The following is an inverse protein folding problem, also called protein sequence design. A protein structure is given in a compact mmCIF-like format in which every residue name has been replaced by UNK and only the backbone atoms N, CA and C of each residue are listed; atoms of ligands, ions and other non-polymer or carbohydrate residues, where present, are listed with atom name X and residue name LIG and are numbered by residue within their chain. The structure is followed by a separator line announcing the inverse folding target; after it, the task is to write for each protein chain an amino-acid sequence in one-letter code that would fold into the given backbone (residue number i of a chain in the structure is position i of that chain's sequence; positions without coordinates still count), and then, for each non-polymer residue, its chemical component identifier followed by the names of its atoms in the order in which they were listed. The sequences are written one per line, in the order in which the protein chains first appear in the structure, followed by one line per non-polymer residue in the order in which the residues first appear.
data_IF_701726916554
#
_entry.id   IF_701726916554
#
_cell.length_a   1.000
_cell.length_b   1.000
_cell.length_c   1.000
_cell.angle_alpha   90.00
_cell.angle_beta   90.00
_cell.angle_gamma   90.00
#
_symmetry.space_group_name_H-M   'P 1'
#
loop_
_entity.id
_entity.type
_entity.pdbx_description
1 polymer ?
#
# COMPACT_ATOMS: atom_id res chain seq x y z
N UNK A 1 37.95 0.79 10.00
CA UNK A 1 38.38 -0.37 9.41
C UNK A 1 39.06 -0.42 8.32
N UNK A 2 40.22 -1.29 8.47
CA UNK A 2 40.95 -1.68 7.69
C UNK A 2 40.56 -2.67 7.05
N UNK A 3 40.81 -1.81 5.50
CA UNK A 3 40.34 -2.30 4.44
C UNK A 3 41.03 -3.91 4.08
N UNK A 4 39.96 -5.07 4.39
CA UNK A 4 40.94 -6.47 3.83
C UNK A 4 40.96 -5.72 2.28
N UNK A 5 41.99 -6.18 1.90
CA UNK A 5 43.15 -6.69 0.87
C UNK A 5 42.07 -6.77 -0.45
N UNK A 6 41.71 -6.42 -1.72
CA UNK A 6 40.66 -7.00 -2.49
C UNK A 6 41.79 -8.52 -2.91
N UNK A 7 40.98 -9.37 -3.27
CA UNK A 7 41.69 -10.75 -3.21
C UNK A 7 41.24 -11.73 -4.91
N UNK A 8 42.51 -11.64 -5.45
CA UNK A 8 42.77 -11.90 -7.13
C UNK A 8 43.05 -13.56 -7.12
N UNK A 9 42.54 -14.05 -7.78
CA UNK A 9 42.75 -15.47 -8.34
C UNK A 9 42.78 -15.18 -9.60
N UNK A 10 43.93 -15.53 -9.61
CA UNK A 10 45.56 -15.44 -10.68
C UNK A 10 45.45 -17.43 -11.53
N UNK A 11 44.89 -17.31 -12.54
CA UNK A 11 44.82 -18.88 -13.56
C UNK A 11 45.46 -18.57 -14.78
N UNK A 12 46.41 -20.02 -14.58
CA UNK A 12 47.35 -20.06 -16.00
C UNK A 12 48.08 -21.39 -15.97
N UNK A 13 47.81 -22.19 -16.67
CA UNK A 13 48.84 -23.25 -16.96
C UNK A 13 50.77 -22.98 -17.25
N UNK A 14 50.70 -22.02 -17.53
CA UNK A 14 52.05 -21.79 -17.48
C UNK A 14 53.03 -21.12 -15.75
N UNK A 15 53.35 -21.78 -15.08
CA UNK A 15 54.36 -21.13 -13.99
C UNK A 15 54.64 -19.97 -14.11
N UNK A 16 55.50 -19.68 -15.03
CA UNK A 16 56.37 -18.13 -15.50
C UNK A 16 55.45 -17.12 -15.42
N UNK A 17 54.12 -17.10 -16.75
CA UNK A 17 53.33 -16.37 -16.75
C UNK A 17 52.31 -16.32 -15.07
N UNK A 18 52.16 -16.86 -14.29
CA UNK A 18 51.53 -17.14 -12.94
C UNK A 18 52.54 -16.24 -11.73
N UNK A 19 53.95 -16.41 -12.15
CA UNK A 19 54.99 -15.90 -11.54
C UNK A 19 54.64 -13.86 -11.55
N UNK A 20 54.94 -13.74 -12.73
CA UNK A 20 55.19 -12.60 -13.46
C UNK A 20 53.51 -12.05 -13.07
N UNK A 21 52.99 -12.09 -13.26
CA UNK A 21 51.45 -11.25 -12.76
C UNK A 21 51.28 -11.40 -11.49
N UNK A 22 51.31 -12.76 -10.92
CA UNK A 22 51.27 -12.06 -8.88
C UNK A 22 52.42 -11.03 -8.86
N UNK A 23 53.36 -11.29 -9.41
CA UNK A 23 54.21 -10.07 -8.44
C UNK A 23 54.09 -8.69 -9.08
N UNK A 24 53.13 -8.59 -10.25
CA UNK A 24 52.42 -7.02 -10.24
C UNK A 24 51.34 -6.92 -9.27
N UNK A 25 50.29 -8.25 -9.31
CA UNK A 25 49.04 -7.87 -8.16
C UNK A 25 49.72 -7.20 -7.20
N UNK A 26 51.11 -8.29 -6.32
CA UNK A 26 51.33 -7.83 -5.17
C UNK A 26 51.65 -6.43 -5.50
N UNK A 27 52.93 -5.72 -6.06
CA UNK A 27 52.80 -4.21 -6.02
C UNK A 27 51.78 -3.51 -6.77
N UNK A 28 50.70 -4.07 -5.98
CA UNK A 28 49.46 -3.32 -6.62
C UNK A 28 48.39 -3.31 -5.53
N UNK A 29 49.19 -3.63 -3.96
CA UNK A 29 48.40 -4.27 -2.94
C UNK A 29 47.08 -4.93 -2.72
N UNK A 30 47.07 -5.58 -4.22
CA UNK A 30 46.19 -7.65 -3.85
C UNK A 30 46.92 -8.43 -3.23
N UNK A 31 46.04 -9.07 -2.66
CA UNK A 31 45.79 -10.68 -2.06
C UNK A 31 45.58 -11.42 -3.36
N UNK A 32 46.95 -12.31 -3.69
CA UNK A 32 47.15 -13.12 -4.59
C UNK A 32 46.73 -14.50 -4.27
N UNK A 33 45.70 -15.35 -4.94
CA UNK A 33 45.12 -16.76 -5.36
C UNK A 33 46.61 -17.16 -6.42
N UNK A 34 46.55 -18.70 -6.42
CA UNK A 34 47.03 -18.75 -8.03
C UNK A 34 46.44 -20.26 -8.22
N UNK A 35 46.13 -20.47 -9.07
CA UNK A 35 46.07 -22.06 -9.95
C UNK A 35 46.52 -22.27 -11.07
N UNK A 36 46.82 -23.56 -11.08
CA UNK A 36 47.84 -23.82 -12.38
C UNK A 36 46.71 -24.79 -13.98
N UNK A 37 45.57 -25.17 -13.19
CA UNK A 37 44.47 -25.58 -14.27
C UNK A 37 43.39 -25.17 -13.95
N UNK A 38 42.06 -25.70 -14.76
CA UNK A 38 40.67 -24.68 -14.52
C UNK A 38 39.94 -25.88 -13.40
N UNK A 39 40.50 -26.93 -13.34
CA UNK A 39 39.86 -27.63 -11.68
C UNK A 39 40.17 -27.09 -10.64
N UNK A 40 41.53 -26.58 -10.44
CA UNK A 40 42.44 -26.26 -9.16
C UNK A 40 41.41 -24.75 -9.03
N UNK A 41 41.48 -23.94 -10.33
CA UNK A 41 40.38 -22.89 -9.96
C UNK A 41 39.29 -22.92 -9.23
N UNK A 42 38.40 -23.77 -9.42
CA UNK A 42 37.48 -24.00 -9.21
C UNK A 42 36.93 -24.55 -8.16
N UNK A 43 38.49 -25.25 -7.39
CA UNK A 43 38.75 -25.62 -5.67
C UNK A 43 39.18 -24.17 -4.64
N UNK A 44 39.94 -23.59 -5.34
CA UNK A 44 40.06 -22.55 -5.09
C UNK A 44 39.27 -21.14 -4.76
N UNK A 45 37.93 -21.49 -5.97
CA UNK A 45 37.32 -20.34 -5.64
C UNK A 45 36.61 -20.88 -4.80
N UNK A 46 36.16 -22.20 -4.28
CA UNK A 46 35.36 -22.77 -3.11
C UNK A 46 35.81 -22.00 -1.55
N UNK A 47 37.25 -22.63 -1.48
CA UNK A 47 38.16 -22.07 -0.35
C UNK A 47 38.49 -20.84 0.34
N UNK A 48 38.84 -20.07 -1.18
CA UNK A 48 39.40 -18.96 -0.72
C UNK A 48 38.64 -17.67 -1.04
N UNK A 49 37.28 -18.14 -1.46
CA UNK A 49 36.26 -17.06 -2.21
C UNK A 49 36.92 -15.62 -2.87
N UNK A 50 37.72 -15.78 -4.17
CA UNK A 50 38.10 -14.51 -4.80
C UNK A 50 37.43 -13.34 -4.73
N UNK A 51 37.38 -12.44 -4.86
CA UNK A 51 37.19 -11.24 -5.16
C UNK A 51 36.70 -11.20 -6.63
N UNK A 52 37.79 -11.11 -7.68
CA UNK A 52 38.68 -11.13 -8.56
C UNK A 52 38.89 -12.18 -9.47
N UNK A 53 38.70 -12.83 -10.25
CA UNK A 53 39.53 -14.07 -11.08
C UNK A 53 39.88 -13.14 -12.24
N UNK A 54 41.24 -13.85 -13.04
CA UNK A 54 41.95 -13.29 -13.99
C UNK A 54 42.35 -15.16 -14.43
N UNK A 55 41.67 -15.58 -15.50
CA UNK A 55 41.29 -16.53 -16.20
C UNK A 55 41.95 -16.96 -17.60
N UNK A 56 42.99 -17.82 -17.73
CA UNK A 56 43.65 -17.89 -18.65
C UNK A 56 42.50 -18.95 -20.04
N UNK A 57 42.51 -18.38 -21.10
CA UNK A 57 41.28 -19.12 -21.77
C UNK A 57 41.82 -20.78 -22.68
N UNK A 58 43.35 -21.05 -22.54
CA UNK A 58 44.13 -21.62 -23.35
C UNK A 58 44.75 -23.03 -22.14
N UNK A 59 44.33 -23.21 -21.37
CA UNK A 59 45.17 -24.34 -20.57
C UNK A 59 44.66 -25.27 -21.25
N UNK A 60 45.87 -26.86 -20.46
CA UNK A 60 45.93 -28.22 -20.72
C UNK A 60 44.40 -28.65 -19.52
N UNK A 61 43.52 -29.76 -20.29
CA UNK A 61 42.48 -30.53 -19.23
C UNK A 61 41.09 -29.47 -19.33
N UNK A 62 40.76 -29.08 -18.39
CA UNK A 62 39.59 -27.89 -18.56
C UNK A 62 40.09 -26.81 -19.02
N UNK A 63 39.63 -26.08 -19.79
CA UNK A 63 40.03 -24.60 -20.42
C UNK A 63 39.36 -23.85 -19.60
N UNK A 64 39.57 -22.59 -19.85
CA UNK A 64 39.30 -21.07 -18.84
C UNK A 64 37.87 -21.14 -18.89
N UNK A 65 37.31 -21.04 -20.30
CA UNK A 65 35.58 -21.31 -20.21
C UNK A 65 34.60 -22.18 -19.67
N UNK A 66 35.19 -23.43 -19.80
CA UNK A 66 34.48 -24.45 -18.65
C UNK A 66 34.79 -24.06 -17.54
N UNK A 67 35.84 -24.00 -16.70
CA UNK A 67 35.86 -23.38 -15.43
C UNK A 67 35.09 -21.94 -15.05
N UNK A 68 35.29 -21.27 -15.95
CA UNK A 68 34.45 -20.50 -15.94
C UNK A 68 32.77 -20.40 -15.36
N UNK A 69 32.23 -21.25 -16.46
CA UNK A 69 30.85 -21.57 -16.47
C UNK A 69 30.32 -22.62 -15.19
N UNK A 70 31.63 -23.19 -14.66
CA UNK A 70 31.38 -23.81 -13.26
C UNK A 70 31.31 -23.02 -12.35
N UNK A 71 32.04 -21.71 -12.08
CA UNK A 71 32.77 -21.05 -11.10
C UNK A 71 31.06 -20.11 -11.00
N UNK A 72 30.99 -19.77 -12.14
CA UNK A 72 29.38 -18.87 -11.84
C UNK A 72 28.20 -19.66 -11.81
N UNK A 73 27.86 -21.03 -12.08
CA UNK A 73 27.03 -22.06 -11.64
C UNK A 73 27.45 -22.20 -10.11
N UNK A 74 28.21 -21.76 -9.56
CA UNK A 74 28.93 -22.01 -7.87
C UNK A 74 28.20 -20.62 -7.40
N UNK A 75 28.42 -19.58 -8.07
CA UNK A 75 28.25 -18.42 -7.73
C UNK A 75 27.25 -18.13 -7.56
N UNK A 76 25.80 -18.41 -7.83
CA UNK A 76 24.53 -18.39 -7.63
C UNK A 76 24.14 -16.74 -8.22
N UNK A 77 23.74 -16.05 -7.29
CA UNK A 77 23.36 -14.25 -7.14
C UNK A 77 24.46 -13.59 -6.92
N UNK A 78 25.80 -14.36 -6.41
CA UNK A 78 26.87 -13.44 -6.48
C UNK A 78 27.56 -12.91 -7.25
N UNK A 79 27.76 -11.67 -7.56
CA UNK A 79 28.44 -11.44 -9.11
C UNK A 79 30.02 -11.62 -8.85
N UNK A 80 30.45 -12.74 -9.13
CA UNK A 80 31.79 -12.52 -9.25
C UNK A 80 33.01 -12.46 -10.72
N UNK A 81 33.42 -10.85 -10.85
CA UNK A 81 33.97 -10.48 -12.08
C UNK A 81 35.40 -11.36 -12.24
N UNK A 82 35.17 -12.19 -13.81
CA UNK A 82 36.34 -12.58 -14.36
C UNK A 82 37.15 -12.18 -15.76
N UNK A 83 37.76 -11.87 -15.82
CA UNK A 83 38.72 -11.17 -16.69
C UNK A 83 39.42 -12.82 -17.76
N UNK A 84 39.18 -12.41 -18.66
CA UNK A 84 40.06 -13.76 -19.35
C UNK A 84 41.28 -13.16 -19.82
N UNK A 85 42.19 -14.16 -19.78
CA UNK A 85 43.30 -13.45 -20.63
C UNK A 85 43.74 -14.07 -21.82
N UNK A 86 44.05 -13.76 -23.36
CA UNK A 86 43.95 -14.57 -24.13
C UNK A 86 45.13 -14.24 -25.01
N UNK A 87 45.56 -15.30 -25.89
CA UNK A 87 46.80 -14.45 -26.99
C UNK A 87 45.96 -14.97 -27.89
N UNK A 88 44.62 -15.40 -28.22
CA UNK A 88 43.71 -14.94 -29.37
C UNK A 88 42.79 -13.91 -29.54
N UNK A 89 43.29 -12.88 -30.90
CA UNK A 89 42.41 -11.96 -31.09
C UNK A 89 41.46 -12.12 -31.73
N UNK A 90 40.76 -13.19 -31.97
CA UNK A 90 39.23 -12.87 -32.88
C UNK A 90 38.29 -12.68 -32.64
N UNK A 91 37.30 -12.35 -32.95
CA UNK A 91 36.36 -11.50 -32.20
C UNK A 91 35.18 -12.36 -32.04
N UNK A 92 35.61 -13.69 -32.79
CA UNK A 92 34.46 -15.19 -31.95
C UNK A 92 34.92 -15.57 -30.82
N UNK A 93 36.07 -15.45 -30.48
CA UNK A 93 36.83 -16.10 -29.14
C UNK A 93 36.32 -14.58 -28.01
N UNK A 94 35.84 -13.95 -28.02
CA UNK A 94 36.03 -12.58 -27.96
C UNK A 94 34.18 -12.60 -26.58
N UNK A 95 33.58 -13.26 -27.95
CA UNK A 95 32.09 -13.40 -27.74
C UNK A 95 31.62 -14.77 -26.84
N UNK A 96 32.56 -15.51 -27.47
CA UNK A 96 32.13 -17.14 -26.94
C UNK A 96 32.59 -16.66 -25.22
N UNK A 97 33.99 -15.89 -25.12
CA UNK A 97 33.96 -15.85 -23.31
C UNK A 97 33.07 -14.45 -22.65
N UNK A 98 32.50 -13.57 -23.23
CA UNK A 98 31.24 -12.96 -22.43
C UNK A 98 30.32 -13.92 -22.60
N UNK A 99 29.88 -14.31 -23.32
CA UNK A 99 28.19 -15.49 -22.98
C UNK A 99 28.78 -16.29 -22.75
N UNK A 100 29.65 -17.08 -21.76
CA UNK A 100 29.91 -18.50 -21.19
C UNK A 100 30.21 -17.27 -19.76
N UNK A 101 29.68 -15.68 -19.45
CA UNK A 101 29.68 -15.19 -18.42
C UNK A 101 30.89 -14.62 -17.87
N UNK A 102 32.23 -14.15 -18.90
CA UNK A 102 33.35 -13.03 -18.55
C UNK A 102 32.77 -11.99 -18.41
N UNK A 103 33.50 -11.39 -18.04
CA UNK A 103 32.98 -9.60 -17.54
C UNK A 103 33.67 -8.46 -18.31
N UNK A 104 35.05 -9.42 -18.40
CA UNK A 104 35.97 -8.48 -19.55
C UNK A 104 37.32 -9.62 -20.19
N UNK A 105 37.99 -8.74 -21.41
CA UNK A 105 39.04 -9.91 -21.90
C UNK A 105 40.68 -9.01 -21.61
N UNK A 106 41.56 -9.44 -21.55
CA UNK A 106 43.02 -8.92 -22.11
C UNK A 106 43.84 -9.75 -22.93
N UNK A 107 44.58 -8.96 -23.92
CA UNK A 107 44.96 -9.53 -25.20
C UNK A 107 47.07 -10.49 -24.12
N UNK A 108 47.16 -11.25 -24.47
CA UNK A 108 48.86 -11.67 -24.32
C UNK A 108 49.60 -11.14 -25.59
N UNK A 109 50.26 -10.77 -25.32
CA UNK A 109 51.45 -10.30 -23.81
C UNK A 109 50.53 -9.11 -23.18
N UNK A 110 50.82 -9.71 -21.89
CA UNK A 110 49.80 -8.59 -20.86
C UNK A 110 50.43 -7.50 -20.84
N UNK A 111 49.90 -5.91 -21.25
CA UNK A 111 49.88 -4.85 -21.04
C UNK A 111 49.66 -4.61 -19.43
N UNK A 112 50.48 -4.48 -18.45
CA UNK A 112 49.71 -4.25 -17.11
C UNK A 112 49.40 -2.71 -17.08
N UNK A 113 49.47 -1.56 -17.80
CA UNK A 113 49.12 -0.31 -17.49
C UNK A 113 47.33 -0.65 -18.05
N UNK A 114 46.92 -1.76 -18.71
CA UNK A 114 45.76 -2.15 -19.16
C UNK A 114 45.25 -2.76 -18.00
N UNK A 115 45.73 -3.83 -17.83
CA UNK A 115 45.26 -4.89 -16.68
C UNK A 115 44.90 -4.07 -15.47
N UNK A 116 45.67 -2.88 -14.61
CA UNK A 116 45.45 -2.25 -13.77
C UNK A 116 44.20 -1.43 -14.24
N UNK A 117 43.88 -0.92 -15.22
CA UNK A 117 42.42 -0.02 -15.71
C UNK A 117 41.49 -0.74 -15.53
N UNK A 118 41.91 -1.83 -16.21
CA UNK A 118 40.70 -2.80 -15.83
C UNK A 118 40.24 -3.45 -14.27
N UNK A 119 41.04 -4.07 -13.94
CA UNK A 119 40.98 -4.16 -12.29
C UNK A 119 40.36 -3.03 -11.65
N UNK A 120 40.89 -1.66 -11.58
CA UNK A 120 40.10 -1.02 -10.72
C UNK A 120 38.58 -0.34 -11.38
N UNK A 121 38.70 -0.66 -12.40
CA UNK A 121 37.01 -0.71 -13.25
C UNK A 121 35.92 -1.56 -12.71
N UNK A 122 35.97 -2.97 -12.73
CA UNK A 122 35.92 -3.83 -12.32
C UNK A 122 35.55 -3.68 -10.64
N UNK A 123 36.32 -3.45 -9.98
CA UNK A 123 36.53 -3.36 -8.56
C UNK A 123 35.39 -2.43 -7.88
N UNK A 124 35.43 -1.34 -8.55
CA UNK A 124 34.37 0.16 -8.44
C UNK A 124 33.11 -0.18 -8.45
N UNK A 125 32.80 -1.01 -9.69
CA UNK A 125 31.67 -2.00 -10.31
C UNK A 125 31.36 -2.89 -9.04
N UNK A 126 31.90 -3.78 -8.63
CA UNK A 126 31.71 -4.45 -7.59
C UNK A 126 31.60 -3.65 -6.21
N UNK A 127 32.28 -2.58 -5.60
CA UNK A 127 32.12 -2.28 -4.38
C UNK A 127 30.46 -1.34 -5.11
N UNK A 128 29.78 -1.04 -6.07
CA UNK A 128 29.04 -0.30 -6.18
C UNK A 128 27.82 -1.12 -6.03
N UNK A 129 28.20 -2.27 -6.80
CA UNK A 129 26.59 -3.57 -6.40
C UNK A 129 26.34 -3.80 -4.76
N UNK A 130 27.50 -3.83 -3.65
CA UNK A 130 27.64 -4.11 -2.87
C UNK A 130 27.28 -3.39 -1.92
N UNK A 131 27.42 -2.36 -2.10
CA UNK A 131 26.47 -0.31 -1.72
C UNK A 131 25.14 -1.04 -2.00
N UNK A 132 24.61 -1.11 -3.38
CA UNK A 132 23.33 -1.25 -3.38
C UNK A 132 22.34 -2.63 -2.94
N UNK A 133 23.50 -3.79 -2.57
CA UNK A 133 22.68 -4.83 -2.24
C UNK A 133 22.61 -4.51 -0.99
N UNK A 134 23.49 -3.88 -0.04
CA UNK A 134 23.32 -3.70 1.33
C UNK A 134 21.89 -2.60 1.50
N UNK A 135 22.09 -1.76 0.52
CA UNK A 135 21.25 -0.55 1.03
C UNK A 135 19.54 -1.11 0.65
N UNK A 136 19.56 -1.91 -0.42
CA UNK A 136 18.26 -2.98 -0.31
C UNK A 136 17.65 -3.64 0.67
N UNK A 137 18.87 -4.37 1.55
CA UNK A 137 18.20 -4.97 2.25
C UNK A 137 18.04 -4.23 3.72
N UNK A 138 18.47 -2.80 3.30
CA UNK A 138 17.95 -2.26 4.97
C UNK A 138 17.09 -1.66 4.53
N UNK A 139 16.71 -1.07 3.59
CA UNK A 139 15.43 -0.67 2.54
C UNK A 139 14.38 -1.54 3.02
N UNK A 140 14.36 -3.00 3.13
CA UNK A 140 13.24 -4.05 3.26
C UNK A 140 13.29 -4.33 4.83
N UNK A 141 14.24 -4.32 5.25
CA UNK A 141 13.90 -4.13 6.90
C UNK A 141 13.33 -3.08 7.43
N UNK A 142 13.62 -1.63 7.02
CA UNK A 142 12.80 -0.87 7.40
C UNK A 142 10.97 -0.96 7.22
N UNK A 143 11.05 -1.20 5.79
CA UNK A 143 9.72 -1.58 4.97
C UNK A 143 9.15 -2.39 5.90
N UNK A 144 9.57 -3.97 6.45
CA UNK A 144 9.22 -4.74 7.01
C UNK A 144 8.37 -4.13 8.63
N UNK A 145 9.52 -3.23 9.32
CA UNK A 145 9.10 -2.89 10.52
C UNK A 145 7.88 -1.81 10.55
N UNK A 146 8.08 -0.74 9.32
CA UNK A 146 6.44 0.01 9.15
C UNK A 146 5.53 -1.00 8.82
N UNK A 147 5.60 -2.09 8.09
CA UNK A 147 4.31 -2.69 7.85
C UNK A 147 3.87 -3.32 9.21
N UNK A 148 4.70 -3.52 9.98
CA UNK A 148 4.58 -4.36 11.15
C UNK A 148 3.66 -2.82 12.53
N UNK A 149 4.31 -1.86 12.42
CA UNK A 149 3.64 -1.00 13.13
C UNK A 149 2.34 -0.43 12.52
N UNK A 150 2.38 -0.32 11.36
CA UNK A 150 0.78 -0.09 11.13
C UNK A 150 0.12 -1.19 11.14
N UNK A 151 0.28 -2.24 11.35
CA UNK A 151 -0.29 -3.69 11.04
C UNK A 151 -1.43 -3.34 12.93
N UNK A 152 -0.47 -3.14 13.65
CA UNK A 152 -0.66 -3.18 15.19
C UNK A 152 -1.54 -1.80 15.45
N UNK A 153 -1.29 -1.07 14.76
CA UNK A 153 -2.29 0.24 14.82
C UNK A 153 -3.52 -0.01 14.39
N UNK A 154 -3.66 -0.68 12.97
CA UNK A 154 -4.86 -1.07 12.65
C UNK A 154 -5.77 -2.31 13.65
N UNK A 155 -4.84 -3.40 14.00
CA UNK A 155 -5.67 -4.03 14.88
C UNK A 155 -5.56 -3.41 16.24
N UNK A 156 -5.03 -2.69 17.00
CA UNK A 156 -6.15 -1.21 18.03
C UNK A 156 -6.87 -0.84 17.79
N UNK A 157 -6.78 -0.20 16.19
CA UNK A 157 -7.95 0.99 16.24
C UNK A 157 -9.37 -0.24 15.93
N UNK A 158 -8.91 -0.90 14.96
CA UNK A 158 -10.55 -1.92 14.77
C UNK A 158 -11.28 -2.44 16.02
N UNK A 159 -10.09 -2.90 16.85
CA UNK A 159 -10.99 -3.22 18.57
C UNK A 159 -11.65 -1.97 19.23
N UNK A 160 -10.84 -0.58 18.94
CA UNK A 160 -11.15 0.75 20.08
C UNK A 160 -12.71 1.15 18.83
N UNK A 161 -12.79 0.45 17.88
CA UNK A 161 -13.70 1.26 16.67
C UNK A 161 -15.38 0.23 17.43
N UNK A 162 -15.88 0.92 18.37
CA UNK A 162 -16.96 -0.04 18.81
C UNK A 162 -18.04 0.90 17.71
N UNK A 163 -18.44 -0.32 16.66
CA UNK A 163 -19.37 0.07 15.44
C UNK A 163 -20.80 -0.42 15.94
N UNK A 164 -21.18 -0.83 17.26
CA UNK A 164 -22.42 -0.63 18.03
C UNK A 164 -22.96 -2.13 16.89
N UNK A 165 -24.44 -1.46 17.45
CA UNK A 165 -25.58 -2.39 16.80
C UNK A 165 -25.49 -2.57 15.30
N UNK A 166 -24.40 -2.41 14.14
CA UNK A 166 -24.97 -2.63 12.78
C UNK A 166 -25.35 -3.94 12.28
N UNK A 167 -25.01 -5.10 13.38
CA UNK A 167 -25.55 -6.56 12.80
C UNK A 167 -27.24 -6.49 13.00
N UNK A 168 -27.88 -6.70 12.25
CA UNK A 168 -29.13 -6.63 12.00
C UNK A 168 -30.39 -6.77 10.80
N UNK A 169 -31.15 -6.78 10.76
CA UNK A 169 -32.50 -6.84 9.85
C UNK A 169 -32.19 -5.74 9.22
N UNK A 170 -32.28 -4.39 10.27
CA UNK A 170 -32.56 -2.93 9.86
C UNK A 170 -31.60 -2.24 9.08
N UNK A 171 -30.23 -2.61 8.73
CA UNK A 171 -29.13 -2.06 8.48
C UNK A 171 -28.41 -2.51 7.51
N UNK A 172 -28.59 -2.15 5.98
CA UNK A 172 -27.46 -3.10 5.19
C UNK A 172 -26.59 -2.08 4.71
N UNK A 173 -24.99 -1.96 5.35
CA UNK A 173 -23.75 -1.61 4.70
C UNK A 173 -22.96 -2.07 4.25
N UNK A 174 -22.68 -1.48 3.23
CA UNK A 174 -21.37 -1.77 2.34
C UNK A 174 -20.23 -0.28 2.50
N UNK A 175 -19.06 -1.30 2.79
CA UNK A 175 -17.60 -0.51 2.81
C UNK A 175 -17.08 -0.91 2.37
N UNK A 176 -16.40 -0.29 0.91
CA UNK A 176 -14.68 -0.42 0.75
C UNK A 176 -13.76 0.79 1.28
N UNK A 177 -12.82 0.50 2.07
CA UNK A 177 -11.81 1.55 2.04
C UNK A 177 -10.81 1.35 0.99
N UNK A 178 -10.51 2.78 0.45
CA UNK A 178 -9.30 2.93 -0.19
C UNK A 178 -7.67 2.34 0.04
N UNK A 179 -7.60 2.17 1.20
CA UNK A 179 -6.34 1.84 1.81
C UNK A 179 -6.36 0.95 3.11
N UNK A 180 -5.43 0.70 3.82
CA UNK A 180 -5.51 0.08 4.93
C UNK A 180 -6.61 0.48 5.78
N UNK A 181 -6.93 1.75 6.13
CA UNK A 181 -6.95 2.39 7.27
C UNK A 181 -8.53 3.34 6.65
N UNK A 182 -9.77 3.36 6.88
CA UNK A 182 -10.86 4.53 6.09
C UNK A 182 -10.95 5.57 6.41
N UNK A 183 -10.87 5.90 6.23
CA UNK A 183 -11.64 8.01 6.85
C UNK A 183 -13.02 7.71 7.05
N UNK A 184 -14.01 6.71 6.60
CA UNK A 184 -15.24 6.74 6.50
C UNK A 184 -15.20 5.47 8.06
N UNK A 185 -16.60 6.51 8.79
CA UNK A 185 -17.11 5.50 9.84
C UNK A 185 -18.47 5.31 9.81
N UNK A 186 -18.65 4.35 10.14
CA UNK A 186 -20.64 3.52 10.50
C UNK A 186 -20.02 3.21 11.78
N UNK A 187 -22.07 3.72 12.84
CA UNK A 187 -21.69 3.45 13.41
C UNK A 187 -23.19 3.26 14.32
N UNK A 188 -23.64 2.40 14.90
CA UNK A 188 -25.86 2.21 14.90
C UNK A 188 -25.52 2.08 16.80
N UNK A 189 -26.20 2.74 17.13
CA UNK A 189 -26.05 2.97 18.86
C UNK A 189 -27.67 2.53 19.23
N UNK A 190 -28.20 1.10 20.23
CA UNK A 190 -29.81 1.15 20.17
C UNK A 190 -30.08 1.51 21.99
N UNK A 191 -30.40 2.59 21.54
CA UNK A 191 -30.99 3.29 22.53
C UNK A 191 -32.30 2.58 23.77
N UNK A 192 -33.30 2.04 22.99
CA UNK A 192 -34.66 1.39 23.69
C UNK A 192 -34.64 0.40 22.14
N UNK A 193 -35.83 -0.73 22.60
CA UNK A 193 -36.26 -1.34 21.31
C UNK A 193 -36.50 -0.66 20.08
N UNK A 194 -37.14 0.32 20.30
CA UNK A 194 -37.61 1.37 19.05
C UNK A 194 -37.01 2.44 18.96
N UNK A 195 -35.99 2.89 19.42
CA UNK A 195 -35.06 3.76 19.16
C UNK A 195 -33.44 3.23 18.86
N UNK A 196 -32.94 3.88 17.63
CA UNK A 196 -31.62 3.35 17.04
C UNK A 196 -30.82 4.93 16.67
N UNK A 197 -29.81 4.95 17.12
CA UNK A 197 -28.79 6.56 16.28
C UNK A 197 -27.99 5.59 15.50
N UNK A 198 -27.92 6.26 14.74
CA UNK A 198 -26.88 5.50 13.68
C UNK A 198 -26.01 7.04 12.62
N UNK A 199 -24.87 6.83 13.06
CA UNK A 199 -23.59 7.82 12.26
C UNK A 199 -23.40 7.38 11.25
N UNK A 200 -22.75 8.44 10.52
CA UNK A 200 -22.04 8.18 9.31
C UNK A 200 -21.40 9.41 9.25
N UNK A 201 -19.89 8.93 9.31
CA UNK A 201 -18.83 9.90 9.47
C UNK A 201 -17.79 9.58 8.43
N UNK A 202 -16.97 11.05 7.82
CA UNK A 202 -16.37 11.09 6.81
C UNK A 202 -14.81 11.91 7.49
N UNK A 203 -13.92 11.56 7.44
CA UNK A 203 -12.63 12.22 7.69
C UNK A 203 -12.04 12.95 6.69
N UNK A 204 -11.61 14.06 6.03
CA UNK A 204 -11.02 14.44 5.34
C UNK A 204 -9.37 13.75 5.09
N UNK A 205 -9.51 13.41 3.99
CA UNK A 205 -8.00 12.50 3.39
C UNK A 205 -7.75 11.00 3.64
N UNK A 206 -7.01 10.19 3.39
CA UNK A 206 -7.47 9.10 3.91
C UNK A 206 -6.21 8.23 4.53
N UNK A 207 -6.40 7.03 4.69
CA UNK A 207 -5.39 6.18 5.58
C UNK A 207 -5.48 6.77 7.28
N UNK A 208 -4.47 6.48 7.96
CA UNK A 208 -4.10 6.40 9.55
C UNK A 208 -5.12 7.87 9.45
N UNK A 209 -4.42 9.23 9.06
CA UNK A 209 -4.29 10.45 9.56
C UNK A 209 -5.99 10.88 9.36
N UNK A 210 -6.56 9.94 8.43
CA UNK A 210 -8.22 10.26 8.31
C UNK A 210 -8.85 9.94 9.44
N UNK A 211 -8.75 8.51 9.43
CA UNK A 211 -9.07 7.61 10.56
C UNK A 211 -8.69 7.42 12.73
N UNK A 212 -7.79 8.20 12.86
CA UNK A 212 -7.69 8.58 13.86
C UNK A 212 -8.28 9.74 14.64
N UNK A 213 -9.21 10.83 14.02
CA UNK A 213 -10.01 12.13 13.93
C UNK A 213 -11.36 11.27 14.87
N UNK A 214 -11.78 9.83 14.16
CA UNK A 214 -12.60 9.07 14.04
C UNK A 214 -12.99 8.79 15.53
N UNK A 215 -11.67 8.46 16.19
CA UNK A 215 -12.21 7.35 17.44
C UNK A 215 -12.87 8.33 18.44
N UNK A 216 -12.38 9.56 18.87
CA UNK A 216 -13.22 10.27 19.69
C UNK A 216 -14.44 10.47 19.20
N UNK A 217 -14.83 10.29 18.24
CA UNK A 217 -16.60 10.50 17.30
C UNK A 217 -17.22 9.38 17.40
N UNK A 218 -16.35 7.76 17.40
CA UNK A 218 -17.46 6.56 18.01
C UNK A 218 -18.00 6.93 19.32
N UNK A 219 -16.26 6.79 20.49
CA UNK A 219 -16.62 7.07 21.65
C UNK A 219 -18.11 7.83 22.31
N UNK A 220 -17.81 9.14 21.68
CA UNK A 220 -18.64 10.00 21.72
C UNK A 220 -20.27 9.99 21.45
N UNK A 221 -20.57 9.46 19.97
CA UNK A 221 -21.37 9.20 19.96
C UNK A 221 -22.12 7.59 20.84
N UNK A 222 -21.49 6.97 21.23
CA UNK A 222 -21.87 5.44 21.73
C UNK A 222 -22.67 6.19 22.82
N UNK A 223 -20.97 6.82 23.56
CA UNK A 223 -21.73 7.14 25.07
C UNK A 223 -22.76 8.46 25.33
N UNK A 224 -23.13 9.00 24.10
CA UNK A 224 -24.59 10.13 24.29
C UNK A 224 -26.17 9.53 24.04
N UNK A 225 -25.50 8.75 22.56
CA UNK A 225 -26.81 8.09 22.26
C UNK A 225 -27.08 6.90 22.61
N UNK A 226 -26.12 6.16 23.80
CA UNK A 226 -26.57 5.11 25.06
C UNK A 226 -27.83 6.04 25.54
N UNK A 227 -27.30 7.28 25.81
CA UNK A 227 -28.07 7.92 26.78
C UNK A 227 -29.32 8.74 26.68
N UNK A 228 -29.89 8.38 25.40
CA UNK A 228 -30.69 9.16 24.85
C UNK A 228 -30.76 10.73 24.53
N UNK A 229 -29.45 10.97 24.45
CA UNK A 229 -29.03 12.76 24.44
C UNK A 229 -29.64 12.87 22.46
N UNK A 230 -30.38 14.12 22.08
CA UNK A 230 -30.22 14.53 21.05
C UNK A 230 -29.66 14.64 20.32
N UNK A 231 -29.67 14.17 19.00
CA UNK A 231 -28.21 14.25 18.21
C UNK A 231 -28.06 15.49 17.88
N UNK A 232 -28.64 16.73 17.88
CA UNK A 232 -28.10 17.98 17.72
C UNK A 232 -27.27 18.12 18.73
N UNK A 233 -27.12 17.34 20.25
CA UNK A 233 -25.97 17.65 21.31
C UNK A 233 -25.00 16.78 21.19
N UNK A 234 -25.60 15.73 20.68
CA UNK A 234 -24.26 14.90 19.88
C UNK A 234 -23.35 15.14 19.01
N UNK A 235 -24.22 15.78 18.24
CA UNK A 235 -22.99 16.82 16.99
C UNK A 235 -22.49 17.98 17.39
N UNK A 236 -23.12 18.77 18.67
CA UNK A 236 -22.12 19.82 19.59
C UNK A 236 -21.40 19.30 20.07
N UNK A 237 -21.28 18.31 20.71
CA UNK A 237 -20.28 17.22 21.71
C UNK A 237 -19.19 17.21 20.70
N UNK A 238 -19.36 16.27 19.57
CA UNK A 238 -18.19 16.05 18.69
C UNK A 238 -17.38 17.24 18.20
N UNK A 239 -18.26 18.15 17.59
CA UNK A 239 -17.63 19.39 17.36
C UNK A 239 -16.55 19.80 18.23
N UNK A 240 -17.24 20.48 19.31
CA UNK A 240 -16.26 21.07 20.27
C UNK A 240 -14.76 20.13 20.60
N UNK A 241 -14.86 18.84 20.84
CA UNK A 241 -13.88 17.60 21.02
C UNK A 241 -12.44 18.14 19.32
N UNK A 242 -13.28 17.94 18.46
CA UNK A 242 -12.70 17.24 16.72
C UNK A 242 -11.66 19.08 16.61
N UNK A 243 -12.76 20.52 17.01
CA UNK A 243 -11.91 21.73 17.27
C UNK A 243 -11.08 21.79 17.98
N UNK A 244 -11.16 21.11 19.25
CA UNK A 244 -9.59 21.13 19.84
C UNK A 244 -8.72 20.64 19.59
N UNK A 245 -8.78 19.12 18.50
CA UNK A 245 -7.69 18.29 18.40
C UNK A 245 -7.27 18.50 16.74
N UNK A 246 -8.45 19.29 15.62
CA UNK A 246 -8.10 18.66 14.61
C UNK A 246 -6.57 19.97 13.97
N UNK A 247 -5.87 19.47 12.90
CA UNK A 247 -5.41 20.75 12.23
C UNK A 247 -6.15 21.52 11.65
N UNK A 248 -5.59 23.00 11.40
CA UNK A 248 -6.34 24.22 10.14
C UNK A 248 -6.79 23.37 8.93
N UNK A 249 -7.54 23.08 8.22
CA UNK A 249 -7.96 22.64 7.09
C UNK A 249 -8.21 21.62 7.20
N UNK A 250 -8.50 20.23 8.42
CA UNK A 250 -9.18 19.08 8.71
C UNK A 250 -10.40 19.47 9.35
N UNK A 251 -11.30 17.91 8.92
CA UNK A 251 -12.84 18.62 9.06
C UNK A 251 -13.33 17.33 9.31
N UNK A 252 -14.30 16.35 9.40
CA UNK A 252 -15.19 15.34 9.61
C UNK A 252 -16.82 15.76 9.51
N UNK A 253 -17.10 15.43 8.07
CA UNK A 253 -18.32 15.23 7.49
C UNK A 253 -19.05 14.13 8.33
N UNK A 254 -20.24 14.50 8.90
CA UNK A 254 -21.21 14.00 9.78
C UNK A 254 -22.75 13.92 9.35
N UNK A 255 -23.01 12.40 8.97
CA UNK A 255 -24.73 12.53 9.30
C UNK A 255 -24.96 11.45 10.61
N UNK A 256 -26.15 12.04 11.15
CA UNK A 256 -26.61 11.65 12.73
C UNK A 256 -28.37 11.57 12.22
N UNK A 257 -28.22 9.98 12.32
CA UNK A 257 -29.86 9.47 12.28
C UNK A 257 -30.32 9.61 13.61
N UNK A 258 -31.36 9.98 13.95
CA UNK A 258 -32.28 9.11 15.17
C UNK A 258 -33.61 9.00 14.69
N UNK A 259 -33.58 7.05 14.39
CA UNK A 259 -35.06 6.42 13.84
C UNK A 259 -35.73 6.22 15.20
N UNK A 260 -37.03 6.66 15.14
CA UNK A 260 -37.75 6.23 16.18
C UNK A 260 -39.23 5.22 15.44
N UNK A 261 -38.92 3.74 15.90
CA UNK A 261 -39.93 3.27 15.57
C UNK A 261 -41.29 3.48 16.04
N UNK A 262 -41.43 3.64 16.86
CA UNK A 262 -42.56 3.72 18.17
C UNK A 262 -43.66 4.82 17.03
N UNK A 263 -42.88 5.79 16.59
CA UNK A 263 -43.19 7.21 16.50
C UNK A 263 -43.31 7.55 14.95
N UNK A 264 -42.82 6.36 14.19
CA UNK A 264 -42.81 6.57 12.66
C UNK A 264 -41.94 7.58 12.09
N UNK A 265 -40.40 8.01 12.97
CA UNK A 265 -40.30 9.23 12.79
C UNK A 265 -38.79 9.11 12.76
N UNK A 266 -37.88 9.75 11.58
CA UNK A 266 -36.37 9.92 11.23
C UNK A 266 -36.30 11.44 11.74
N UNK A 267 -35.60 11.54 12.83
CA UNK A 267 -34.79 13.07 13.02
C UNK A 267 -33.32 12.98 12.46
N UNK A 268 -32.31 13.53 11.13
CA UNK A 268 -31.41 14.17 10.69
C UNK A 268 -31.09 15.05 11.08
N UNK A 269 -29.57 15.68 11.35
CA UNK A 269 -28.42 16.44 11.02
C UNK A 269 -27.10 15.84 10.07
N UNK A 270 -27.21 16.74 8.94
CA UNK A 270 -26.31 16.76 8.04
C UNK A 270 -25.31 17.70 8.19
N UNK A 271 -24.11 17.73 8.22
CA UNK A 271 -23.01 18.38 8.03
C UNK A 271 -21.71 17.93 7.28
N UNK A 272 -21.67 18.64 5.92
CA UNK A 272 -20.78 18.40 5.10
C UNK A 272 -20.92 16.86 4.52
N UNK A 273 -21.46 15.93 4.68
CA UNK A 273 -21.73 14.75 3.87
C UNK A 273 -22.32 14.84 2.88
N UNK A 274 -22.58 14.04 1.94
CA UNK A 274 -23.37 14.15 0.65
C UNK A 274 -25.52 14.01 1.07
N UNK A 275 -26.01 14.30 -0.12
CA UNK A 275 -27.61 14.15 0.89
C UNK A 275 -28.38 12.90 1.09
N UNK A 276 -29.07 12.54 2.30
CA UNK A 276 -29.82 11.58 2.44
C UNK A 276 -31.23 11.46 1.56
N UNK A 277 -31.00 10.28 1.06
CA UNK A 277 -32.72 9.91 0.14
C UNK A 277 -33.53 9.08 0.59
N UNK A 278 -34.48 9.35 0.43
CA UNK A 278 -35.99 8.37 1.20
C UNK A 278 -36.46 8.04 -0.05
N UNK A 279 -36.35 6.67 -0.34
CA UNK A 279 -37.57 6.02 -1.31
C UNK A 279 -38.31 5.26 -0.53
N UNK A 280 -39.70 5.46 -1.20
CA UNK A 280 -40.92 5.10 -0.64
C UNK A 280 -41.02 3.66 -1.55
N UNK A 281 -42.21 2.80 -1.43
CA UNK A 281 -42.45 1.22 -1.82
C UNK A 281 -42.94 1.22 -2.98
N UNK A 282 -43.34 2.77 -3.63
CA UNK A 282 -43.39 3.00 -4.94
C UNK A 282 -42.02 3.41 -6.16
N UNK A 283 -40.85 3.23 -5.17
CA UNK A 283 -39.12 4.02 -5.94
C UNK A 283 -39.70 5.12 -5.91
N UNK A 284 -40.21 5.65 -5.93
CA UNK A 284 -40.00 7.52 -5.76
C UNK A 284 -39.00 7.77 -4.71
N UNK A 285 -38.43 9.07 -5.15
CA UNK A 285 -37.64 10.10 -3.99
C UNK A 285 -38.55 10.72 -3.32
N UNK A 286 -39.33 10.65 -1.54
CA UNK A 286 -40.08 11.25 -1.59
C UNK A 286 -39.60 12.50 -1.00
N UNK A 287 -38.48 12.73 -0.02
CA UNK A 287 -37.55 13.32 0.80
C UNK A 287 -36.13 13.38 -0.08
N UNK A 288 -34.97 14.21 0.22
CA UNK A 288 -33.90 14.65 0.11
C UNK A 288 -33.88 15.58 1.23
N UNK A 289 -32.57 15.52 1.54
CA UNK A 289 -32.04 15.54 2.79
C UNK A 289 -30.72 16.47 2.39
N UNK A 290 -30.16 17.27 1.95
CA UNK A 290 -29.20 18.11 1.97
C UNK A 290 -28.39 18.06 3.11
N UNK A 291 -26.79 18.86 2.84
CA UNK A 291 -26.45 19.22 3.67
C UNK A 291 -26.36 20.73 4.36
N UNK A 292 -27.16 21.13 5.33
CA UNK A 292 -27.21 21.92 5.70
C UNK A 292 -26.34 22.78 7.05
N UNK A 293 -25.49 21.67 7.13
CA UNK A 293 -24.95 22.34 8.44
C UNK A 293 -23.14 22.27 7.56
N UNK A 294 -21.85 22.71 8.11
CA UNK A 294 -20.59 22.34 7.98
C UNK A 294 -20.34 21.44 8.80
N UNK A 295 -19.45 20.61 8.08
CA UNK A 295 -18.77 19.30 8.68
C UNK A 295 -18.39 19.97 10.34
N UNK A 296 -17.93 18.69 11.20
CA UNK A 296 -17.58 18.99 12.45
C UNK A 296 -15.80 19.68 12.06
N UNK A 297 -15.55 20.63 13.57
CA UNK A 297 -14.15 20.90 13.76
C UNK A 297 -13.85 22.27 12.91
N UNK A 298 -14.83 22.69 11.93
CA UNK A 298 -14.86 23.93 11.38
C UNK A 298 -15.27 25.27 11.75
N UNK A 299 -16.05 24.87 12.69
CA UNK A 299 -16.96 26.28 13.90
C UNK A 299 -16.94 25.93 15.15
N UNK A 300 -16.97 27.44 15.27
CA UNK A 300 -16.17 27.80 17.23
C UNK A 300 -17.97 27.44 18.03
N UNK A 301 -17.74 26.80 18.40
CA UNK A 301 -19.71 26.40 19.76
C UNK A 301 -20.42 27.41 19.57
N UNK A 302 -20.24 28.73 19.91
CA UNK A 302 -21.02 29.70 19.24
C UNK A 302 -21.61 29.90 18.38
N UNK A 303 -21.21 29.52 16.92
CA UNK A 303 -21.71 29.46 15.69
C UNK A 303 -22.01 28.15 14.93
N UNK A 304 -21.70 26.96 16.01
CA UNK A 304 -22.49 25.75 15.84
C UNK A 304 -23.90 25.44 15.97
N UNK A 305 -24.33 25.07 14.52
CA UNK A 305 -25.85 25.09 14.70
C UNK A 305 -26.26 23.30 14.65
N UNK A 306 -27.63 23.44 15.73
CA UNK A 306 -27.91 21.94 16.33
C UNK A 306 -29.30 21.97 15.59
N UNK A 307 -29.94 22.53 14.56
CA UNK A 307 -31.27 22.28 13.81
C UNK A 307 -31.17 21.31 13.54
N UNK A 308 -32.54 20.20 13.33
CA UNK A 308 -32.45 18.81 13.22
C UNK A 308 -33.45 18.83 11.99
N UNK A 309 -33.78 18.25 10.64
CA UNK A 309 -34.63 17.88 10.00
C UNK A 309 -35.49 16.94 10.57
N UNK A 310 -36.97 16.83 10.38
CA UNK A 310 -37.63 15.22 10.60
C UNK A 310 -38.54 14.67 9.21
N UNK A 311 -38.89 13.54 9.28
CA UNK A 311 -39.52 12.84 8.04
C UNK A 311 -40.54 12.04 8.84
N UNK A 312 -41.52 11.64 8.42
CA UNK A 312 -42.93 10.86 8.82
C UNK A 312 -42.01 9.70 8.16
N UNK A 313 -42.02 8.18 8.52
CA UNK A 313 -41.88 7.44 7.62
C UNK A 313 -43.18 6.20 7.92
N UNK A 314 -44.09 7.19 7.43
CA UNK A 314 -45.74 5.90 7.28
C UNK A 314 -45.31 5.19 5.94
N UNK A 315 -45.38 3.56 5.93
CA UNK A 315 -45.39 2.87 4.72
C UNK A 315 -43.40 2.27 5.08
N UNK A 316 -42.98 1.28 4.59
CA UNK A 316 -41.64 1.09 4.29
C UNK A 316 -40.70 1.55 3.30
N UNK A 317 -40.45 2.57 3.75
CA UNK A 317 -39.39 3.56 3.42
C UNK A 317 -37.88 2.95 3.14
N UNK A 318 -37.10 3.05 2.33
CA UNK A 318 -35.70 3.31 2.69
C UNK A 318 -34.90 4.08 2.85
N UNK A 319 -33.93 4.07 3.62
CA UNK A 319 -33.61 5.59 3.87
C UNK A 319 -31.99 5.59 3.20
N UNK A 320 -31.07 5.95 2.69
CA UNK A 320 -30.17 5.50 1.87
C UNK A 320 -28.77 7.07 1.85
N UNK A 321 -27.97 6.33 2.57
CA UNK A 321 -26.95 7.42 3.40
C UNK A 321 -25.71 6.25 2.24
N UNK A 322 -24.65 7.66 2.03
CA UNK A 322 -23.34 7.36 1.51
C UNK A 322 -22.47 8.40 1.77
N UNK A 323 -21.07 7.56 1.52
CA UNK A 323 -19.83 8.88 1.44
C UNK A 323 -19.54 9.45 -0.13
N UNK A 324 -18.90 10.81 -0.34
CA UNK A 324 -18.75 11.01 -1.47
C UNK A 324 -17.59 9.95 -2.10
N UNK A 325 -17.14 9.56 -1.28
CA UNK A 325 -15.88 8.40 -2.56
C UNK A 325 -17.37 7.41 -3.16
N UNK A 326 -18.37 7.01 -3.17
CA UNK A 326 -19.20 6.39 -3.55
C UNK A 326 -19.61 7.19 -5.35
N UNK A 327 -19.74 8.73 -5.39
CA UNK A 327 -20.21 9.43 -5.96
C UNK A 327 -19.09 9.71 -7.48
N UNK A 328 -17.76 9.97 -6.83
CA UNK A 328 -17.06 10.22 -7.06
C UNK A 328 -16.07 9.56 -7.86
N UNK A 329 -16.40 7.58 -7.40
CA UNK A 329 -15.79 6.66 -8.01
C UNK A 329 -15.52 7.16 -9.55
N UNK A 330 -14.15 6.85 -9.83
CA UNK A 330 -13.83 6.63 -11.33
C UNK A 330 -13.62 5.71 -12.22
N UNK A 331 -14.34 5.30 -13.22
CA UNK A 331 -13.91 4.43 -14.49
C UNK A 331 -12.50 4.54 -15.03
N UNK A 332 -12.54 3.63 -16.19
CA UNK A 332 -11.10 3.77 -16.72
C UNK A 332 -10.98 5.08 -17.93
N UNK A 333 -11.91 5.51 -17.70
CA UNK A 333 -12.26 6.60 -18.71
C UNK A 333 -12.03 7.76 -17.98
N UNK A 334 -11.65 7.68 -16.78
CA UNK A 334 -11.80 9.15 -15.59
C UNK A 334 -13.11 9.63 -15.19
N UNK A 335 -14.31 9.23 -15.52
CA UNK A 335 -15.46 9.57 -15.50
C UNK A 335 -15.78 9.06 -13.93
N UNK A 336 -16.19 9.92 -13.23
CA UNK A 336 -17.23 9.51 -11.66
C UNK A 336 -18.53 8.83 -12.19
N UNK A 337 -18.95 8.39 -11.11
CA UNK A 337 -20.08 7.53 -10.79
C UNK A 337 -21.40 8.54 -11.46
N UNK A 338 -21.20 9.47 -10.30
CA UNK A 338 -21.92 10.39 -10.34
C UNK A 338 -23.12 10.04 -9.94
N UNK A 339 -23.65 11.43 -9.19
CA UNK A 339 -25.31 11.51 -8.35
C UNK A 339 -26.34 10.77 -9.02
N UNK A 340 -26.53 11.25 -10.41
CA UNK A 340 -27.49 10.96 -11.21
C UNK A 340 -27.54 9.75 -11.61
N UNK A 341 -26.34 8.69 -11.47
CA UNK A 341 -26.21 7.30 -11.50
C UNK A 341 -26.71 6.61 -10.45
N UNK A 342 -26.82 7.21 -9.63
CA UNK A 342 -26.75 6.89 -7.88
C UNK A 342 -28.48 7.35 -8.05
N UNK A 343 -29.00 8.15 -8.20
CA UNK A 343 -30.71 8.68 -8.64
C UNK A 343 -31.40 7.69 -9.36
N UNK A 344 -30.65 7.20 -11.13
CA UNK A 344 -31.42 6.06 -11.32
C UNK A 344 -31.35 4.50 -10.55
N UNK A 345 -30.18 4.15 -10.57
CA UNK A 345 -30.54 3.53 -9.24
C UNK A 345 -31.66 3.11 -8.22
N UNK A 346 -31.51 4.14 -7.31
CA UNK A 346 -32.57 4.31 -6.55
C UNK A 346 -34.00 4.14 -6.61
N UNK A 347 -34.34 4.23 -8.02
CA UNK A 347 -35.52 3.63 -8.60
C UNK A 347 -36.15 2.43 -8.99
N UNK A 348 -34.79 1.33 -8.60
CA UNK A 348 -35.15 -0.01 -9.27
C UNK A 348 -35.73 -0.52 -8.20
N UNK A 349 -35.80 -0.41 -6.60
CA UNK A 349 -35.71 -1.38 -5.77
C UNK A 349 -36.49 -0.29 -4.37
N UNK A 350 -37.15 -0.69 -3.91
CA UNK A 350 -37.62 -0.15 -2.28
C UNK A 350 -37.26 -0.86 -1.48
N UNK A 351 -37.12 -2.18 -1.66
CA UNK A 351 -36.64 -2.89 -0.41
C UNK A 351 -35.21 -2.94 -0.41
N UNK A 352 -34.27 -2.66 0.98
CA UNK A 352 -33.50 -1.80 1.19
C UNK A 352 -32.18 -3.02 1.19
N UNK A 353 -32.42 -4.09 1.35
CA UNK A 353 -31.07 -5.26 0.67
C UNK A 353 -30.67 -5.42 -0.51
N UNK A 354 -31.99 -5.25 -1.21
CA UNK A 354 -32.17 -5.95 -2.80
C UNK A 354 -31.42 -4.08 -2.88
N UNK A 355 -32.10 -3.10 -3.02
CA UNK A 355 -31.59 -1.40 -3.13
C UNK A 355 -30.02 -1.48 -3.05
N UNK A 356 -29.48 -1.73 -1.55
CA UNK A 356 -28.36 -1.88 -1.56
C UNK A 356 -27.65 -2.52 -2.46
N UNK A 357 -27.81 -4.10 -2.57
CA UNK A 357 -27.04 -4.06 -3.99
C UNK A 357 -26.86 -4.23 -5.01
N UNK A 358 -28.08 -3.57 -5.69
CA UNK A 358 -28.52 -2.86 -7.04
C UNK A 358 -27.48 -1.80 -7.40
N UNK A 359 -27.69 -0.99 -6.31
CA UNK A 359 -26.48 0.70 -6.16
C UNK A 359 -24.61 -0.76 -6.01
N UNK A 360 -24.84 -1.30 -5.43
CA UNK A 360 -23.11 -1.70 -5.51
C UNK A 360 -23.19 -2.66 -6.61
N UNK A 361 -23.82 -3.36 -6.98
CA UNK A 361 -23.85 -3.83 -8.83
C UNK A 361 -23.22 -2.80 -9.72
N UNK A 362 -24.29 -1.73 -9.91
CA UNK A 362 -23.89 -0.32 -10.98
C UNK A 362 -22.48 0.40 -10.53
N UNK A 363 -22.49 0.49 -9.16
CA UNK A 363 -21.20 0.98 -9.22
C UNK A 363 -19.98 0.30 -9.21
N UNK A 364 -19.59 -1.15 -9.04
CA UNK A 364 -19.08 -2.09 -9.29
C UNK A 364 -18.73 -2.20 -11.18
N UNK A 365 -20.24 -2.30 -11.76
CA UNK A 365 -20.25 -2.51 -12.93
C UNK A 365 -19.25 -0.68 -13.77
N UNK A 366 -19.55 0.16 -13.30
CA UNK A 366 -19.31 1.46 -13.08
C UNK A 366 -17.62 1.18 -13.23
N UNK A 367 -16.93 0.77 -11.96
CA UNK A 367 -15.74 0.83 -11.90
C UNK A 367 -14.84 0.09 -13.24
N UNK A 368 -15.63 -1.16 -13.52
CA UNK A 368 -14.95 -2.18 -14.19
C UNK A 368 -13.79 -2.72 -13.91
N UNK A 369 -13.77 -3.30 -12.57
CA UNK A 369 -12.23 -3.56 -11.94
C UNK A 369 -11.30 -2.49 -11.70
N UNK A 370 -11.47 -1.15 -11.89
CA UNK A 370 -10.74 -0.45 -11.67
C UNK A 370 -10.78 0.11 -9.84
N UNK A 371 -9.85 -0.02 -9.04
CA UNK A 371 -9.90 0.39 -8.08
C UNK A 371 -10.38 1.78 -7.38
N UNK A 372 -10.96 1.89 -6.28
CA UNK A 372 -11.59 2.94 -5.58
C UNK A 372 -10.32 3.90 -5.26
N UNK A 373 -10.58 5.42 -5.21
CA UNK A 373 -9.58 5.87 -5.17
C UNK A 373 -9.70 6.60 -4.04
N UNK A 374 -10.90 6.60 -3.37
CA UNK A 374 -11.59 7.06 -2.03
C UNK A 374 -12.05 5.82 -1.09
N UNK A 375 -12.17 6.24 -0.26
CA UNK A 375 -13.05 5.23 0.76
C UNK A 375 -14.60 5.50 0.69
N UNK A 376 -15.36 4.55 -0.16
CA UNK A 376 -16.61 3.83 -0.74
C UNK A 376 -17.30 3.33 0.37
N UNK A 377 -18.46 4.37 1.11
CA UNK A 377 -19.40 3.46 2.14
C UNK A 377 -21.07 4.04 1.57
N UNK A 378 -21.71 2.66 1.42
CA UNK A 378 -23.12 2.90 1.30
C UNK A 378 -24.06 2.12 2.50
N UNK A 379 -24.80 2.90 3.61
CA UNK A 379 -26.27 2.25 4.17
C UNK A 379 -27.05 2.45 3.79
N UNK A 380 -28.28 1.67 3.43
CA UNK A 380 -29.57 1.15 3.26
C UNK A 380 -30.49 0.61 4.90
N UNK A 381 -31.28 1.70 5.26
CA UNK A 381 -32.18 0.78 5.85
C UNK A 381 -33.81 1.39 5.73
N UNK A 382 -34.33 0.38 6.40
CA UNK A 382 -35.62 0.54 6.87
C UNK A 382 -35.82 1.44 7.51
N UNK A 383 -37.19 1.92 7.56
CA UNK A 383 -37.83 3.28 8.31
C UNK A 383 -38.63 2.07 9.19
N UNK A 384 -38.87 1.30 9.08
CA UNK A 384 -39.60 0.37 10.01
C UNK A 384 -38.81 -0.87 10.33
N UNK A 385 -39.04 -1.91 11.37
CA UNK A 385 -38.82 -3.44 11.84
C UNK A 385 -39.24 -4.21 10.82
N UNK A 386 -39.12 -4.90 9.78
CA UNK A 386 -39.83 -5.71 9.29
C UNK A 386 -39.34 -7.05 9.96
N UNK A 387 -40.13 -7.86 10.61
CA UNK A 387 -39.89 -9.06 11.34
C UNK A 387 -39.25 -10.49 10.82
#
# INVERSE_FOLDING_TARGET
MDKSKVKILAVDDNIVNIKVLSQYLLKQDYDVITAESGEEAIEKYKSETPDIILMDIMMGGMNGLEATAKIKALSGNVWIPVIFMSALASEEDKIKGLDVGGDDYITKPIEFNILGAKLKAVQRISDMQNKLSAAMLELQQYKKAEESEQSMAYDLMERLFDTGHLEGKAFHVWHIPATRFSGDLIVAEKHSEDRFYLLHADSTGHGLTAALPLLPVSQTFNHMAEKGYSIGQIARRMNQQLKAIMPINRFVAVTILLIDYENNMVEIWNGGNPAVFVVNENKEIVKKFDSTHLALGILPDESFDTKTEFVSCEGNNSIVLYSDGLIEAENVEGKPFDEAMLLDALKTESNAPILRNNIVEAVSKHLDGEKAHDDMSLIVLNSQITD
#
